data_IF_089172773837
#
_entry.id   IF_089172773837
#
_cell.length_a   1.000
_cell.length_b   1.000
_cell.length_c   1.000
_cell.angle_alpha   90.00
_cell.angle_beta   90.00
_cell.angle_gamma   90.00
#
_symmetry.space_group_name_H-M   'P 1'
#
loop_
_entity.id
_entity.type
_entity.pdbx_description
1 polymer ?
#
# COMPACT_ATOMS: atom_id res chain seq x y z
N UNK A 1 0.96 -14.80 15.04
CA UNK A 1 1.97 -13.55 15.19
C UNK A 1 1.84 -12.66 14.61
N UNK A 2 2.07 -11.47 14.57
CA UNK A 2 2.28 -10.42 14.21
C UNK A 2 3.03 -9.63 13.78
N UNK A 3 3.39 -8.91 12.60
CA UNK A 3 4.65 -8.55 11.86
C UNK A 3 4.93 -7.23 12.72
N UNK A 4 3.92 -6.18 12.97
CA UNK A 4 4.00 -4.87 13.61
C UNK A 4 3.69 -5.44 14.96
N UNK A 5 3.85 -4.56 15.52
CA UNK A 5 3.90 -5.03 17.52
C UNK A 5 4.23 -3.39 18.23
N UNK A 6 3.32 -2.98 19.28
CA UNK A 6 3.95 -1.59 19.88
C UNK A 6 4.99 -1.69 20.78
N UNK A 7 5.80 -0.81 20.82
CA UNK A 7 6.34 -0.59 21.46
C UNK A 7 6.37 0.58 22.57
N UNK A 8 6.47 0.03 24.10
CA UNK A 8 7.11 0.85 25.02
C UNK A 8 7.87 1.80 25.31
N UNK A 9 8.06 2.77 25.46
CA UNK A 9 9.26 3.55 25.25
C UNK A 9 8.98 4.30 27.03
N UNK A 10 9.99 4.34 27.73
CA UNK A 10 10.38 5.03 28.93
C UNK A 10 12.17 5.37 28.87
N UNK A 11 11.98 6.79 28.69
CA UNK A 11 13.14 7.27 28.72
C UNK A 11 13.98 6.85 27.66
N UNK A 12 15.34 6.33 28.00
CA UNK A 12 15.90 5.48 26.80
C UNK A 12 15.73 4.06 26.53
N UNK A 13 15.18 3.57 27.45
CA UNK A 13 14.55 2.09 27.43
C UNK A 13 13.51 2.24 26.40
N UNK A 14 13.44 1.36 25.25
CA UNK A 14 12.50 0.72 24.53
C UNK A 14 12.47 -0.84 24.13
N UNK A 15 10.98 -0.98 24.64
CA UNK A 15 11.10 -2.27 25.07
C UNK A 15 9.93 -2.93 23.93
N UNK A 16 9.77 -4.15 23.28
CA UNK A 16 8.62 -5.10 22.82
C UNK A 16 7.64 -5.29 23.63
N UNK A 17 6.11 -4.91 23.58
CA UNK A 17 5.17 -5.36 24.11
C UNK A 17 5.37 -7.22 23.96
N UNK A 18 5.35 -7.64 24.73
CA UNK A 18 5.65 -9.17 25.04
C UNK A 18 4.15 -9.47 24.36
N UNK A 19 2.86 -9.00 24.95
CA UNK A 19 1.59 -9.79 24.94
C UNK A 19 1.78 -9.71 23.19
N UNK A 20 0.97 -10.60 22.77
CA UNK A 20 0.48 -11.11 21.12
C UNK A 20 -0.30 -10.12 20.55
N UNK A 21 0.00 -8.42 20.84
CA UNK A 21 -1.20 -7.74 20.77
C UNK A 21 -1.02 -7.13 19.52
N UNK A 22 -2.10 -6.74 18.55
CA UNK A 22 -1.91 -6.28 17.79
C UNK A 22 -1.33 -4.82 17.54
N UNK A 23 -1.46 -3.77 17.25
CA UNK A 23 -1.07 -2.43 16.81
C UNK A 23 -2.14 -1.90 16.10
N UNK A 24 -2.27 -1.12 17.00
CA UNK A 24 -3.92 -0.25 16.31
C UNK A 24 -3.67 0.17 14.89
N UNK A 25 -4.96 0.65 14.33
CA UNK A 25 -5.19 1.15 12.98
C UNK A 25 -4.48 2.52 13.20
N UNK A 26 -4.74 3.40 14.25
CA UNK A 26 -4.55 5.00 14.56
C UNK A 26 -2.87 5.15 14.89
N UNK A 27 -2.37 4.18 15.22
CA UNK A 27 -0.96 4.33 15.68
C UNK A 27 -0.30 3.88 14.54
N UNK A 28 -0.46 2.93 13.55
CA UNK A 28 0.09 2.86 12.71
C UNK A 28 -0.23 3.47 11.45
N UNK A 29 -1.14 4.38 11.20
CA UNK A 29 -1.49 5.46 10.31
C UNK A 29 -0.39 6.55 10.94
N UNK A 30 -0.36 7.11 12.30
CA UNK A 30 0.08 8.13 12.80
C UNK A 30 1.89 7.72 12.37
N UNK A 31 2.47 6.56 12.52
CA UNK A 31 3.45 6.46 12.60
C UNK A 31 3.70 6.27 11.08
N UNK A 32 3.33 6.06 9.98
CA UNK A 32 3.39 5.89 8.92
C UNK A 32 3.16 7.11 8.01
N UNK A 33 2.29 7.64 8.32
CA UNK A 33 1.77 8.97 7.52
C UNK A 33 2.77 10.25 7.65
N UNK A 34 3.03 10.13 9.38
CA UNK A 34 3.86 11.08 9.69
C UNK A 34 5.71 11.41 9.20
N UNK A 35 5.69 10.47 8.73
CA UNK A 35 6.90 10.38 8.16
C UNK A 35 7.12 10.36 7.08
N UNK A 36 5.72 9.63 6.22
CA UNK A 36 5.53 9.77 4.35
C UNK A 36 5.38 11.41 4.15
N UNK A 37 4.72 12.41 5.48
CA UNK A 37 4.66 13.54 4.83
C UNK A 37 5.54 14.37 4.79
N UNK A 38 6.86 14.08 5.68
CA UNK A 38 8.36 14.38 5.86
C UNK A 38 8.92 14.75 4.62
N UNK A 39 8.68 13.20 3.81
CA UNK A 39 8.97 12.84 2.42
C UNK A 39 8.54 13.43 1.28
N UNK A 40 7.27 13.66 1.43
CA UNK A 40 5.87 13.74 0.21
C UNK A 40 5.43 15.35 0.46
N UNK A 41 5.74 15.93 1.61
CA UNK A 41 5.20 17.45 1.61
C UNK A 41 3.82 17.17 2.11
N UNK A 42 2.31 17.57 1.16
CA UNK A 42 1.81 18.31 1.86
C UNK A 42 0.45 17.28 1.27
N UNK A 43 1.05 16.18 0.63
CA UNK A 43 0.26 14.90 0.03
C UNK A 43 -0.94 14.77 0.88
N UNK A 44 -2.25 14.26 0.58
CA UNK A 44 -3.14 13.79 1.22
C UNK A 44 -2.99 12.00 1.20
N UNK A 45 -2.11 12.05 1.84
CA UNK A 45 -1.84 10.00 2.29
C UNK A 45 -2.69 9.72 3.15
N UNK A 46 -3.03 8.41 2.84
CA UNK A 46 -3.22 7.56 4.55
C UNK A 46 -3.23 6.06 3.70
N UNK A 47 -3.05 5.18 4.67
CA UNK A 47 -2.35 3.88 4.75
C UNK A 47 -3.70 3.21 3.25
N UNK A 48 -4.63 3.69 3.29
CA UNK A 48 -5.40 2.91 2.01
C UNK A 48 -4.42 3.62 0.32
N UNK A 49 -4.07 4.83 0.79
CA UNK A 49 -3.35 5.43 -0.69
C UNK A 49 -2.63 4.25 -0.94
N UNK A 50 -1.49 4.28 0.01
CA UNK A 50 0.01 3.31 0.07
C UNK A 50 -1.00 1.71 -0.61
N UNK A 51 -1.63 1.11 -0.30
CA UNK A 51 -2.56 -0.23 -1.08
C UNK A 51 -2.32 0.19 -2.22
N UNK A 52 -3.47 1.25 -2.69
CA UNK A 52 -3.70 1.42 -4.11
C UNK A 52 -2.06 1.82 -4.76
N UNK A 53 -1.45 2.62 -4.17
CA UNK A 53 -0.09 2.89 -5.15
C UNK A 53 0.92 1.79 -4.78
N UNK A 54 0.91 0.39 -4.28
CA UNK A 54 1.92 -0.75 -4.10
C UNK A 54 0.83 -1.56 -5.21
N UNK A 55 -0.88 -1.71 -5.20
CA UNK A 55 -1.02 -2.06 -6.15
C UNK A 55 -0.68 -2.14 -7.73
N UNK A 56 -0.81 -0.68 -7.86
CA UNK A 56 -0.17 -0.27 -9.18
C UNK A 56 1.06 -0.32 -9.59
N UNK A 57 2.21 -0.53 -8.32
CA UNK A 57 3.42 -0.49 -8.43
C UNK A 57 3.37 -1.96 -8.97
N UNK A 58 2.71 -3.07 -8.42
CA UNK A 58 2.74 -4.13 -8.58
C UNK A 58 2.16 -4.76 -10.33
N UNK A 59 0.98 -4.09 -10.14
CA UNK A 59 0.37 -4.44 -11.94
C UNK A 59 1.35 -3.86 -12.54
N UNK A 60 2.34 -2.94 -12.78
CA UNK A 60 3.70 -2.40 -13.34
C UNK A 60 4.43 -3.41 -13.69
N UNK A 61 5.34 -3.73 -12.54
CA UNK A 61 6.69 -4.66 -12.57
C UNK A 61 6.08 -5.93 -12.80
N UNK A 62 5.16 -6.42 -11.84
CA UNK A 62 4.59 -7.76 -11.56
C UNK A 62 4.07 -7.89 -13.58
N UNK A 63 4.43 -8.39 -14.23
CA UNK A 63 4.20 -8.35 -15.46
C UNK A 63 3.22 -9.83 -15.17
N UNK A 64 1.95 -9.31 -15.76
CA UNK A 64 0.77 -10.52 -16.18
C UNK A 64 0.49 -11.81 -14.81
N UNK A 65 0.52 -11.88 -14.07
CA UNK A 65 -0.04 -12.40 -12.74
C UNK A 65 -0.80 -11.77 -12.10
N UNK A 66 -2.48 -11.62 -12.48
CA UNK A 66 -3.13 -10.81 -12.41
C UNK A 66 -3.51 -11.79 -10.53
N UNK A 67 -3.59 -13.64 -10.72
CA UNK A 67 -3.82 -14.05 -9.55
C UNK A 67 -3.12 -14.18 -8.79
N UNK A 68 -1.72 -13.79 -8.41
CA UNK A 68 -1.30 -13.65 -7.59
C UNK A 68 -1.42 -12.25 -7.14
N UNK A 69 -1.68 -11.37 -7.78
CA UNK A 69 -1.85 -9.59 -7.27
C UNK A 69 -3.17 -10.21 -6.87
N UNK A 70 -3.89 -10.87 -6.98
CA UNK A 70 -5.62 -11.02 -6.48
C UNK A 70 -5.39 -11.92 -5.13
N UNK A 71 -4.47 -12.84 -5.07
CA UNK A 71 -4.12 -13.71 -4.11
C UNK A 71 -3.73 -12.52 -2.74
N UNK A 72 -3.11 -11.63 -2.95
CA UNK A 72 -1.64 -11.06 -2.14
C UNK A 72 -2.42 -9.95 -1.62
N UNK A 73 -3.69 -8.83 -2.68
CA UNK A 73 -5.01 -8.16 -2.56
C UNK A 73 -5.62 -8.59 -1.46
N UNK A 74 -5.93 -9.92 -1.34
CA UNK A 74 -7.21 -10.36 -0.82
C UNK A 74 -8.29 -10.04 -1.36
N UNK A 75 -8.56 -9.96 -2.89
CA UNK A 75 -9.65 -9.33 -3.29
C UNK A 75 -10.44 -10.78 -3.89
N UNK A 76 -11.80 -10.25 -3.65
CA UNK A 76 -12.62 -11.84 -4.27
C UNK A 76 -12.73 -11.53 -5.54
N UNK A 77 -13.14 -10.13 -5.91
CA UNK A 77 -13.51 -10.48 -7.86
C UNK A 77 -12.46 -9.13 -8.49
N UNK A 78 -12.38 -9.48 -9.98
CA UNK A 78 -11.45 -8.79 -10.52
C UNK A 78 -11.86 -7.07 -10.47
N UNK A 79 -12.81 -6.79 -10.49
CA UNK A 79 -13.18 -5.10 -10.08
C UNK A 79 -12.52 -4.64 -8.82
N UNK A 80 -13.11 -5.37 -8.10
CA UNK A 80 -12.20 -4.71 -6.81
C UNK A 80 -11.12 -4.97 -6.59
N UNK A 81 -10.03 -5.63 -7.69
CA UNK A 81 -8.31 -5.35 -7.66
C UNK A 81 -8.00 -3.91 -8.52
N UNK A 82 -9.15 -3.76 -9.78
CA UNK A 82 -8.86 -3.10 -10.66
C UNK A 82 -9.35 -1.59 -10.20
N UNK A 83 -9.96 -1.87 -8.97
CA UNK A 83 -10.17 -0.34 -8.59
C UNK A 83 -9.08 0.48 -7.67
N UNK A 84 -8.13 -0.67 -7.41
CA UNK A 84 -7.17 0.01 -6.80
C UNK A 84 -5.36 -0.12 -7.53
N UNK A 85 -5.67 -0.11 -8.67
CA UNK A 85 -4.67 -0.19 -10.20
C UNK A 85 -5.35 1.02 -10.85
N UNK A 86 -4.20 2.29 -10.52
CA UNK A 86 -4.49 3.18 -11.44
C UNK A 86 -3.62 3.26 -12.79
N UNK A 87 -4.60 2.85 -14.12
CA UNK A 87 -3.54 2.95 -15.15
C UNK A 87 -2.56 4.14 -15.52
N UNK A 88 -1.43 4.16 -16.17
CA UNK A 88 -0.85 5.40 -16.46
C UNK A 88 -1.23 5.76 -17.56
N UNK A 89 -1.21 7.25 -17.83
CA UNK A 89 -2.05 7.81 -18.98
C UNK A 89 -0.93 7.46 -20.48
N UNK A 90 0.01 7.41 -20.11
CA UNK A 90 1.25 6.66 -20.86
C UNK A 90 0.83 5.44 -22.04
N UNK A 91 0.34 4.32 -20.18
CA UNK A 91 0.24 3.03 -20.81
C UNK A 91 -1.33 3.10 -21.59
N UNK A 92 -2.17 3.89 -21.35
CA UNK A 92 -3.42 3.95 -22.26
C UNK A 92 -2.94 4.76 -23.59
N UNK A 93 -2.63 5.61 -23.60
CA UNK A 93 -1.95 6.44 -24.51
C UNK A 93 -1.25 5.45 -25.82
N UNK A 94 -0.38 4.78 -25.23
CA UNK A 94 0.59 3.64 -26.05
C UNK A 94 -0.27 2.63 -26.62
N UNK A 95 -1.65 1.93 -25.98
CA UNK A 95 -2.18 1.11 -26.55
C UNK A 95 -3.11 1.52 -27.52
N UNK A 96 -3.66 3.04 -27.45
CA UNK A 96 -4.35 3.35 -28.58
C UNK A 96 -3.22 4.14 -29.77
N UNK A 97 -2.40 4.35 -30.31
CA UNK A 97 -1.31 4.39 -30.63
C UNK A 97 -0.72 3.14 -31.48
N UNK A 98 -0.25 2.13 -30.38
CA UNK A 98 -0.58 1.14 -31.16
C UNK A 98 -1.51 0.37 -32.41
N UNK A 99 -2.93 0.93 -31.89
CA UNK A 99 -4.00 0.51 -32.27
C UNK A 99 -4.47 1.52 -33.97
N UNK A 100 -3.73 2.24 -33.72
CA UNK A 100 -3.62 3.30 -35.08
C UNK A 100 -4.98 4.47 -34.68
N UNK A 101 -5.20 4.84 -33.48
CA UNK A 101 -6.54 5.24 -33.43
C UNK A 101 -6.07 6.73 -32.46
#
# INVERSE_FOLDING_TARGET
MFLFRPVFRSGNTCKLYYKNKKLSYTSARENIISRLKSVSGNLNLGLHSLRSGGATAAANHVANDSRCLKRHGRWKTEKSKDSYIVDSIEKRLKVSQTLGL
#
